data_IF_202729249084
#
_entry.id   IF_202729249084
#
_cell.length_a   1.000
_cell.length_b   1.000
_cell.length_c   1.000
_cell.angle_alpha   90.00
_cell.angle_beta   90.00
_cell.angle_gamma   90.00
#
_symmetry.space_group_name_H-M   'P 1'
#
loop_
_entity.id
_entity.type
_entity.pdbx_description
1 polymer ?
#
# COMPACT_ATOMS: atom_id res chain seq x y z
N UNK A 1 -3.14 11.17 17.36
CA UNK A 1 -1.99 10.90 16.32
C UNK A 1 -1.21 12.14 16.07
N UNK A 2 -0.06 12.40 16.36
CA UNK A 2 0.54 13.49 15.48
C UNK A 2 0.64 13.76 13.61
N UNK A 3 0.09 14.31 14.07
CA UNK A 3 0.23 13.87 12.06
C UNK A 3 1.62 14.11 11.16
N UNK A 4 1.92 13.58 10.03
CA UNK A 4 3.10 13.98 9.52
C UNK A 4 3.52 15.21 8.82
N UNK A 5 2.50 15.58 8.63
CA UNK A 5 2.69 17.25 7.91
C UNK A 5 2.66 18.32 9.07
N UNK A 6 2.50 17.66 10.70
CA UNK A 6 3.34 18.61 11.91
C UNK A 6 4.51 18.66 11.84
N UNK A 7 4.84 17.83 11.07
CA UNK A 7 6.72 17.47 11.45
C UNK A 7 8.02 18.52 10.30
N UNK A 8 8.78 19.45 10.66
CA UNK A 8 9.67 19.47 9.49
C UNK A 8 10.09 18.98 8.69
N UNK A 9 10.26 17.15 8.96
CA UNK A 9 10.64 16.55 8.10
C UNK A 9 10.01 15.37 8.37
N UNK A 10 9.27 14.23 7.70
CA UNK A 10 8.66 12.95 7.45
C UNK A 10 9.28 12.27 6.83
N UNK A 11 9.80 10.57 7.38
CA UNK A 11 10.82 9.47 6.65
C UNK A 11 9.58 8.56 6.89
N UNK A 12 9.02 8.38 6.03
CA UNK A 12 7.94 7.05 5.42
C UNK A 12 8.77 6.10 4.29
N UNK A 13 8.23 4.56 4.81
CA UNK A 13 9.50 3.86 4.78
C UNK A 13 8.05 3.01 3.69
N UNK A 14 8.51 2.30 2.59
CA UNK A 14 7.67 1.49 2.19
C UNK A 14 7.74 -0.44 2.31
N UNK A 15 6.59 -0.87 2.82
CA UNK A 15 6.22 -2.07 3.03
C UNK A 15 5.77 -2.95 1.47
N UNK A 16 6.71 -3.69 0.49
CA UNK A 16 6.97 -4.29 -0.58
C UNK A 16 6.32 -5.39 -0.46
N UNK A 17 4.51 -5.75 -0.38
CA UNK A 17 4.55 -7.28 -0.74
C UNK A 17 5.34 -8.13 -1.81
N UNK A 18 5.49 -9.46 -1.14
CA UNK A 18 5.54 -10.43 -1.91
C UNK A 18 4.31 -10.46 -2.89
N UNK A 19 4.08 -11.62 -4.08
CA UNK A 19 3.72 -11.97 -4.56
C UNK A 19 2.35 -12.26 -4.18
N UNK A 20 1.01 -11.69 -3.99
CA UNK A 20 0.09 -12.34 -2.94
C UNK A 20 -0.79 -13.74 -4.03
N UNK A 21 -1.54 -14.10 -3.14
CA UNK A 21 -1.86 -15.41 -3.99
C UNK A 21 -3.01 -15.46 -4.67
N UNK A 22 -3.63 -15.23 -5.92
CA UNK A 22 -4.33 -15.19 -7.25
C UNK A 22 -3.71 -14.17 -8.07
N UNK A 23 -2.50 -13.69 -7.75
CA UNK A 23 -1.82 -12.63 -8.52
C UNK A 23 -0.69 -13.12 -9.27
N UNK A 24 -0.29 -12.43 -10.50
CA UNK A 24 0.22 -12.84 -11.85
C UNK A 24 1.71 -14.12 -11.67
N UNK A 25 2.08 -13.29 -10.54
CA UNK A 25 3.20 -14.01 -10.43
C UNK A 25 3.18 -14.73 -8.81
N UNK A 26 4.27 -16.61 -9.14
CA UNK A 26 3.97 -17.36 -8.07
C UNK A 26 3.86 -16.60 -7.12
N UNK A 27 3.05 -17.51 -5.85
CA UNK A 27 2.97 -16.47 -5.01
C UNK A 27 3.97 -17.84 -3.80
N UNK A 28 4.39 -17.27 -2.98
CA UNK A 28 5.28 -17.95 -1.55
C UNK A 28 3.99 -19.05 -0.85
N UNK A 29 2.89 -17.99 -0.75
CA UNK A 29 1.52 -17.70 -0.15
C UNK A 29 1.40 -17.00 0.71
N UNK A 30 0.02 -16.74 1.68
CA UNK A 30 -0.36 -15.33 1.91
C UNK A 30 0.62 -15.84 3.92
N UNK A 31 1.24 -16.57 4.31
CA UNK A 31 1.52 -16.81 5.32
C UNK A 31 2.65 -15.86 5.23
N UNK A 32 3.74 -16.43 4.17
CA UNK A 32 5.11 -15.46 3.85
C UNK A 32 4.94 -14.10 3.22
N UNK A 33 3.99 -13.98 2.75
CA UNK A 33 3.72 -12.69 2.24
C UNK A 33 3.46 -11.63 3.54
N UNK A 34 2.52 -12.19 4.65
CA UNK A 34 2.39 -12.02 5.94
C UNK A 34 3.40 -11.46 6.90
N UNK A 35 4.46 -12.30 6.96
CA UNK A 35 5.74 -12.63 8.02
C UNK A 35 6.53 -11.76 7.62
N UNK A 36 6.45 -11.32 6.45
CA UNK A 36 7.24 -10.49 4.84
C UNK A 36 7.19 -8.68 5.79
N UNK A 37 5.73 -8.69 5.39
CA UNK A 37 5.62 -7.42 5.42
C UNK A 37 5.42 -6.96 6.94
N UNK A 38 5.09 -7.81 8.16
CA UNK A 38 5.33 -7.58 9.83
C UNK A 38 6.58 -7.42 9.79
N UNK A 39 7.49 -7.78 9.53
CA UNK A 39 8.93 -7.79 9.31
C UNK A 39 9.65 -6.25 9.27
N UNK A 40 9.28 -6.55 7.63
CA UNK A 40 9.25 -4.89 7.81
C UNK A 40 8.84 -3.50 7.92
N UNK A 41 7.49 -3.70 8.57
CA UNK A 41 6.84 -2.55 9.27
C UNK A 41 7.42 -2.54 10.94
N UNK A 42 7.92 -3.54 11.64
CA UNK A 42 8.75 -3.49 12.78
C UNK A 42 10.69 -3.33 12.29
N UNK A 43 11.08 -3.72 11.06
CA UNK A 43 12.28 -2.79 11.01
C UNK A 43 12.07 -1.49 10.83
N UNK A 44 11.27 -0.95 10.52
CA UNK A 44 10.61 0.93 10.09
C UNK A 44 10.68 1.16 11.36
N UNK A 45 9.78 0.83 12.52
CA UNK A 45 9.24 1.04 13.17
C UNK A 45 10.46 1.05 14.40
N UNK A 46 11.49 -0.13 14.40
CA UNK A 46 12.62 0.05 15.16
C UNK A 46 13.70 1.58 14.68
N UNK A 47 13.86 1.31 13.72
CA UNK A 47 14.80 2.35 12.40
C UNK A 47 14.35 4.04 12.62
N UNK A 48 12.79 4.34 13.69
CA UNK A 48 12.36 5.50 14.02
C UNK A 48 11.89 6.16 12.41
N UNK A 49 11.54 5.64 11.72
CA UNK A 49 10.36 5.44 10.76
C UNK A 49 8.82 6.47 11.28
N UNK A 50 8.15 7.58 10.53
CA UNK A 50 7.24 7.96 10.98
C UNK A 50 6.10 7.37 10.35
N UNK A 51 6.23 6.75 9.69
CA UNK A 51 5.25 5.86 8.64
C UNK A 51 5.56 5.00 7.56
N UNK A 52 5.10 4.12 7.21
CA UNK A 52 4.83 2.88 6.45
C UNK A 52 3.93 2.86 5.43
N UNK A 53 3.97 2.70 3.67
CA UNK A 53 3.09 2.54 2.90
C UNK A 53 3.09 0.81 2.73
N UNK A 54 1.74 0.58 2.39
CA UNK A 54 2.06 -0.91 2.15
C UNK A 54 1.28 -1.03 0.65
N UNK A 55 2.50 -1.75 0.09
CA UNK A 55 2.24 -1.58 -1.95
C UNK A 55 2.31 -2.90 -2.14
N UNK A 56 1.49 -3.49 -2.98
CA UNK A 56 1.45 -4.93 -3.24
C UNK A 56 2.40 -5.28 -5.16
N UNK A 57 3.49 -4.17 -4.63
CA UNK A 57 5.03 -4.60 -4.97
C UNK A 57 5.06 -5.76 -6.01
N UNK A 58 4.56 -6.87 -5.45
CA UNK A 58 4.93 -8.38 -5.64
C UNK A 58 3.81 -8.42 -6.77
N UNK A 59 2.93 -7.88 -7.20
CA UNK A 59 1.74 -8.44 -7.69
C UNK A 59 2.04 -8.29 -9.36
N UNK A 60 2.94 -7.56 -9.88
CA UNK A 60 3.39 -7.05 -10.88
C UNK A 60 3.54 -8.45 -12.59
N UNK A 61 3.11 -8.36 -13.51
CA UNK A 61 3.07 -7.03 -13.92
C UNK A 61 1.15 -6.88 -13.78
N UNK A 62 1.04 -4.92 -13.27
CA UNK A 62 0.01 -4.78 -12.44
C UNK A 62 -1.39 -4.36 -13.63
N UNK A 63 -2.24 -4.88 -13.46
CA UNK A 63 -3.28 -4.67 -14.69
C UNK A 63 -3.52 -2.81 -14.70
N UNK A 64 -4.36 -2.67 -15.79
CA UNK A 64 -4.41 -1.21 -16.19
C UNK A 64 -5.71 -0.68 -15.65
N UNK A 65 -6.59 -1.13 -14.87
CA UNK A 65 -7.66 -1.34 -13.56
C UNK A 65 -7.74 -1.40 -12.51
N UNK A 66 -9.06 -1.68 -12.29
CA UNK A 66 -8.96 -1.89 -10.67
C UNK A 66 -8.10 -3.00 -10.16
N UNK A 67 -7.65 -3.29 -9.34
CA UNK A 67 -6.96 -4.41 -8.45
C UNK A 67 -8.88 -5.48 -8.13
N UNK A 68 -7.53 -6.69 -8.33
CA UNK A 68 -8.52 -7.77 -8.21
C UNK A 68 -9.48 -8.08 -6.43
N UNK A 69 -10.45 -8.55 -6.43
CA UNK A 69 -10.98 -8.31 -4.75
C UNK A 69 -10.12 -8.86 -4.13
N UNK A 70 -9.23 -10.19 -4.31
CA UNK A 70 -8.16 -10.73 -3.55
C UNK A 70 -7.10 -9.97 -2.98
N UNK A 71 -6.33 -8.93 -3.88
CA UNK A 71 -5.85 -7.76 -3.40
C UNK A 71 -6.09 -6.85 -2.33
N UNK A 72 -7.35 -6.65 -2.37
CA UNK A 72 -8.20 -5.51 -1.47
C UNK A 72 -8.21 -6.63 -0.21
N UNK A 73 -8.40 -7.54 0.07
CA UNK A 73 -8.91 -8.32 1.13
C UNK A 73 -7.38 -8.64 1.94
N UNK A 74 -6.50 -8.94 1.28
CA UNK A 74 -5.24 -9.45 1.68
C UNK A 74 -4.40 -8.13 2.11
N UNK A 75 -4.58 -7.08 1.33
CA UNK A 75 -3.88 -5.61 1.90
C UNK A 75 -4.58 -5.23 3.23
N UNK A 76 -6.14 -5.55 2.97
CA UNK A 76 -6.84 -4.81 4.48
C UNK A 76 -6.51 -5.61 5.46
N UNK A 77 -6.55 -6.76 5.43
CA UNK A 77 -6.01 -8.16 6.67
C UNK A 77 -4.64 -7.61 6.92
N UNK A 78 -3.36 -7.85 6.10
CA UNK A 78 -2.36 -6.88 6.59
C UNK A 78 -2.53 -5.75 7.08
N UNK A 79 -2.78 -4.58 6.57
CA UNK A 79 -3.01 -3.10 6.87
C UNK A 79 -3.38 -3.43 8.91
N UNK A 80 -4.36 -3.86 8.82
CA UNK A 80 -5.24 -3.57 9.95
C UNK A 80 -4.49 -4.35 10.78
N UNK A 81 -3.50 -5.45 10.63
CA UNK A 81 -2.55 -6.23 11.73
C UNK A 81 -1.35 -5.42 11.78
N UNK A 82 -0.63 -4.72 10.86
CA UNK A 82 0.34 -3.74 10.73
C UNK A 82 0.02 -2.17 11.47
N UNK A 83 -1.11 -1.81 11.78
CA UNK A 83 -1.98 -0.55 12.30
C UNK A 83 -2.20 -1.36 13.88
N UNK A 84 -2.38 -2.54 14.38
CA UNK A 84 -2.69 -2.87 15.82
C UNK A 84 -1.19 -2.95 16.15
N UNK A 85 -0.12 -3.48 15.64
CA UNK A 85 1.06 -4.25 16.26
C UNK A 85 1.94 -2.78 16.35
N UNK A 86 1.82 -1.63 15.44
CA UNK A 86 2.42 -0.11 15.44
C UNK A 86 1.84 0.94 15.17
N UNK A 87 1.08 1.39 16.33
CA UNK A 87 0.01 2.28 16.39
C UNK A 87 0.68 3.90 16.33
N UNK A 88 2.00 3.50 16.66
CA UNK A 88 2.88 5.10 16.45
C UNK A 88 3.34 5.34 14.85
N UNK A 89 3.12 4.37 13.85
CA UNK A 89 3.05 4.41 12.17
C UNK A 89 2.56 4.96 11.74
N UNK A 90 2.41 5.82 10.84
CA UNK A 90 1.60 6.42 9.83
C UNK A 90 1.40 5.75 8.94
N UNK A 91 -0.12 4.79 8.90
CA UNK A 91 0.01 3.46 7.95
C UNK A 91 -0.47 4.37 6.63
N UNK A 92 0.30 3.80 5.32
CA UNK A 92 -0.51 4.46 4.01
C UNK A 92 -0.65 3.18 3.18
N UNK A 93 -1.70 3.53 2.07
CA UNK A 93 -1.73 2.04 1.32
C UNK A 93 -1.72 3.05 0.11
N UNK A 94 -1.27 1.94 -1.04
CA UNK A 94 -0.91 1.90 -2.56
C UNK A 94 -1.01 0.84 -2.95
N UNK A 95 -2.42 0.60 -3.54
CA UNK A 95 -2.38 -0.37 -4.77
C UNK A 95 -2.53 0.02 -5.86
N UNK A 96 -1.52 -0.75 -6.89
CA UNK A 96 -0.53 -0.84 -7.82
C UNK A 96 -1.50 -1.38 -9.00
N UNK A 97 -1.43 -0.82 -10.00
CA UNK A 97 -0.59 0.29 -10.59
C UNK A 97 -1.16 1.68 -9.89
N UNK A 98 -2.75 1.79 -10.02
CA UNK A 98 -3.49 3.02 -9.61
C UNK A 98 -4.70 3.37 -9.38
N UNK A 99 -4.72 2.38 -8.78
CA UNK A 99 -6.57 2.08 -8.14
C UNK A 99 -6.55 2.84 -6.99
N UNK A 100 -6.50 4.14 -6.81
CA UNK A 100 -7.03 4.72 -5.72
C UNK A 100 -7.95 4.77 -5.32
N UNK A 101 -9.07 4.43 -5.51
CA UNK A 101 -10.93 4.18 -4.92
C UNK A 101 -10.68 3.02 -4.30
N UNK A 102 -9.59 1.58 -4.63
CA UNK A 102 -9.80 0.74 -3.63
C UNK A 102 -8.66 0.65 -2.87
N UNK A 103 -7.74 1.85 -2.73
CA UNK A 103 -6.56 2.03 -2.08
C UNK A 103 -7.24 2.79 -0.50
N UNK A 104 -8.34 4.15 -1.12
CA UNK A 104 -9.33 5.22 0.11
C UNK A 104 -10.20 3.80 0.66
N UNK A 105 -10.91 3.08 -0.54
CA UNK A 105 -11.73 1.67 0.58
C UNK A 105 -10.78 1.34 1.62
N UNK A 106 -9.71 0.83 1.05
CA UNK A 106 -8.93 -0.32 2.55
C UNK A 106 -8.41 0.97 3.83
N UNK A 107 -8.28 2.22 2.89
CA UNK A 107 -7.65 3.09 4.13
C UNK A 107 -8.99 3.36 4.68
N UNK A 108 -10.09 3.34 4.88
CA UNK A 108 -11.36 3.95 5.46
C UNK A 108 -11.29 2.50 6.27
N UNK A 109 -11.14 1.42 5.97
CA UNK A 109 -11.56 0.00 6.54
C UNK A 109 -10.66 -0.38 7.55
N UNK A 110 -9.79 -0.01 7.36
CA UNK A 110 -8.22 -0.03 8.84
C UNK A 110 -7.96 1.24 9.37
N UNK A 111 -8.25 2.46 9.66
CA UNK A 111 -8.32 3.69 9.95
C UNK A 111 -6.97 4.24 9.28
N UNK A 112 -6.71 3.77 8.05
CA UNK A 112 -4.87 4.15 7.85
C UNK A 112 -4.99 5.87 7.53
N UNK A 113 -3.59 6.57 7.68
CA UNK A 113 -3.22 7.74 7.44
C UNK A 113 -3.53 8.65 6.42
N UNK A 114 -3.14 7.82 5.66
CA UNK A 114 -3.38 8.41 3.92
C UNK A 114 -3.24 7.60 2.75
N UNK A 115 -3.54 7.39 1.38
CA UNK A 115 -3.17 6.89 0.81
C UNK A 115 -1.99 7.15 -0.38
N UNK A 116 -1.38 6.50 -0.92
CA UNK A 116 -0.34 6.88 -2.39
C UNK A 116 -0.81 7.11 -3.61
N UNK A 117 -1.48 7.81 -4.51
CA UNK A 117 -1.57 7.28 -5.88
C UNK A 117 -0.64 7.72 -6.77
N UNK A 118 -0.18 6.69 -7.78
CA UNK A 118 1.11 7.10 -8.59
C UNK A 118 0.52 8.42 -9.27
N UNK A 119 -0.70 8.65 -9.48
CA UNK A 119 -1.19 9.52 -10.71
C UNK A 119 -2.47 9.70 -10.41
N UNK A 120 -2.84 11.02 -9.84
CA UNK A 120 -3.86 11.71 -9.17
C UNK A 120 -4.49 11.91 -10.46
N UNK A 121 -3.66 12.66 -10.94
CA UNK A 121 -4.22 13.93 -12.04
C UNK A 121 -3.40 14.14 -13.37
N UNK A 122 -3.99 14.14 -14.66
CA UNK A 122 -3.05 14.18 -15.91
C UNK A 122 -2.65 12.70 -16.10
N UNK A 123 -1.53 12.36 -16.90
CA UNK A 123 -1.35 11.49 -17.47
C UNK A 123 0.10 10.96 -17.67
N UNK A 124 0.87 9.99 -17.47
CA UNK A 124 2.32 9.66 -17.19
C UNK A 124 2.75 8.49 -18.26
N UNK A 125 3.61 8.61 -18.91
CA UNK A 125 4.40 7.64 -19.74
C UNK A 125 4.93 6.50 -18.82
N UNK A 126 4.71 5.79 -18.83
CA UNK A 126 5.02 4.16 -18.18
C UNK A 126 5.63 3.27 -18.58
N UNK A 127 6.63 2.19 -18.53
CA UNK A 127 7.06 0.69 -18.70
C UNK A 127 5.82 -0.24 -18.91
N UNK A 128 4.19 0.32 -18.76
CA UNK A 128 3.47 -0.31 -18.64
C UNK A 128 2.29 0.33 -19.80
N UNK A 129 2.91 1.21 -20.53
CA UNK A 129 1.77 2.19 -20.94
C UNK A 129 1.22 3.36 -20.48
N UNK A 130 0.84 3.88 -21.31
CA UNK A 130 -0.27 5.29 -20.27
C UNK A 130 -0.87 4.96 -19.28
N UNK A 131 -0.04 5.96 -18.49
CA UNK A 131 -1.41 6.04 -16.75
C UNK A 131 -1.80 7.15 -16.69
N UNK A 132 -2.99 7.12 -16.39
CA UNK A 132 -4.26 8.36 -16.71
C UNK A 132 -4.66 8.55 -14.97
N UNK A 133 -3.93 9.84 -14.67
CA UNK A 133 -5.41 9.84 -13.09
C UNK A 133 -6.54 9.49 -13.54
N UNK A 134 -6.96 9.26 -12.26
CA UNK A 134 -8.90 8.93 -12.39
C UNK A 134 -9.10 9.85 -11.00
N UNK A 135 -8.97 11.01 -10.83
CA UNK A 135 -9.39 12.11 -9.60
C UNK A 135 -10.56 11.70 -8.88
N UNK A 136 -11.48 12.10 -9.98
CA UNK A 136 -12.89 11.91 -10.30
C UNK A 136 -13.60 11.02 -9.45
N UNK A 137 -12.86 9.57 -8.84
CA UNK A 137 -13.38 8.30 -8.38
C UNK A 137 -12.92 8.50 -6.88
N UNK A 138 -12.38 9.48 -6.19
CA UNK A 138 -11.75 9.95 -5.09
C UNK A 138 -11.96 10.95 -4.41
#
# INVERSE_FOLDING_TARGET
MRSLLSRPFAVVGVAHLLPLPGGPRPSPGFAEARARALADAAALAEGGAHGVILENFGDAPFPAGPVDPHVVAFVAALGAEIRARHPQLALGINLLRNDARAAVGVAAAIDAAFVRVNVHVGAMVTDQGLLQGDAHHT
#
